data_IF_136578611103
#
_entry.id   IF_136578611103
#
_cell.length_a   1.000
_cell.length_b   1.000
_cell.length_c   1.000
_cell.angle_alpha   90.00
_cell.angle_beta   90.00
_cell.angle_gamma   90.00
#
_symmetry.space_group_name_H-M   'P 1'
#
loop_
_entity.id
_entity.type
_entity.pdbx_description
1 polymer ?
#
# COMPACT_ATOMS: atom_id res chain seq x y z
N UNK A 1 20.49 8.33 -6.12
CA UNK A 1 21.66 7.22 -5.71
C UNK A 1 21.52 6.82 -4.47
N UNK A 2 21.57 7.73 -3.33
CA UNK A 2 21.55 7.16 -0.94
C UNK A 2 20.13 6.30 -1.11
N UNK A 3 19.34 6.69 -1.54
CA UNK A 3 18.19 6.62 -0.78
C UNK A 3 17.93 4.59 -2.06
N UNK A 4 18.32 4.65 -2.52
CA UNK A 4 18.44 3.35 -3.93
C UNK A 4 19.09 2.49 -3.33
N UNK A 5 20.63 2.64 -2.78
CA UNK A 5 21.23 1.96 -1.96
C UNK A 5 20.40 1.39 -0.14
N UNK A 6 20.44 3.09 0.25
CA UNK A 6 19.36 2.65 1.76
C UNK A 6 18.23 1.47 1.24
N UNK A 7 17.49 1.42 0.29
CA UNK A 7 16.40 0.13 0.13
C UNK A 7 16.89 -0.75 -0.37
N UNK A 8 17.90 -1.27 -0.62
CA UNK A 8 18.66 -2.68 -0.90
C UNK A 8 19.19 -2.95 0.32
N UNK A 9 19.32 -2.10 1.29
CA UNK A 9 20.08 -2.44 2.48
C UNK A 9 19.11 -3.07 3.70
N UNK A 10 18.18 -2.10 3.83
CA UNK A 10 16.57 -2.43 4.24
C UNK A 10 16.10 -3.45 4.33
N UNK A 11 15.89 -3.63 2.98
CA UNK A 11 15.55 -5.33 2.40
C UNK A 11 16.46 -6.09 2.98
N UNK A 12 17.46 -6.33 2.81
CA UNK A 12 19.00 -7.53 3.14
C UNK A 12 18.57 -7.52 4.25
N UNK A 13 18.60 -6.32 5.49
CA UNK A 13 18.42 -6.53 6.87
C UNK A 13 16.95 -7.59 7.09
N UNK A 14 16.15 -7.01 6.75
CA UNK A 14 14.70 -7.37 7.05
C UNK A 14 14.69 -8.82 6.33
N UNK A 15 15.01 -9.28 5.32
CA UNK A 15 15.23 -10.69 4.80
C UNK A 15 16.10 -11.56 5.55
N UNK A 16 17.38 -11.39 6.24
CA UNK A 16 18.23 -12.03 6.89
C UNK A 16 18.04 -12.07 7.74
N UNK A 17 17.09 -10.95 8.55
CA UNK A 17 17.23 -11.37 10.29
C UNK A 17 15.64 -11.07 10.23
N UNK A 18 14.44 -11.78 10.31
CA UNK A 18 12.91 -11.33 10.07
C UNK A 18 12.54 -11.33 11.02
N UNK A 19 13.22 -12.18 12.18
CA UNK A 19 12.10 -12.37 13.47
C UNK A 19 13.07 -11.53 14.47
N UNK A 20 14.01 -10.63 14.29
CA UNK A 20 15.00 -10.18 15.11
C UNK A 20 13.73 -8.86 15.49
N UNK A 21 13.50 -8.21 16.83
CA UNK A 21 12.74 -7.56 17.41
C UNK A 21 13.21 -6.04 17.61
N UNK A 22 12.80 -4.75 17.24
CA UNK A 22 13.42 -3.43 17.08
C UNK A 22 12.75 -2.83 18.04
N UNK A 23 13.14 -1.87 19.10
CA UNK A 23 12.22 -0.65 19.56
C UNK A 23 11.52 0.00 18.28
N UNK A 24 10.74 0.81 18.48
CA UNK A 24 10.09 1.53 17.42
C UNK A 24 10.78 3.17 17.60
N UNK A 25 11.28 4.17 17.12
CA UNK A 25 11.57 5.13 17.29
C UNK A 25 10.51 6.03 17.98
N UNK A 26 10.58 6.39 19.72
CA UNK A 26 9.21 7.12 19.97
C UNK A 26 8.54 6.31 20.72
N UNK A 27 8.19 5.00 20.27
CA UNK A 27 7.08 3.89 20.91
C UNK A 27 8.26 2.90 22.52
N UNK A 28 6.94 2.39 23.30
CA UNK A 28 7.33 1.47 24.24
C UNK A 28 7.49 0.03 23.10
N UNK A 29 7.19 0.28 22.08
CA UNK A 29 6.24 -1.07 20.91
C UNK A 29 7.15 -1.45 20.10
N UNK A 30 8.02 -3.02 20.58
CA UNK A 30 8.40 -3.55 19.59
C UNK A 30 8.11 -4.65 18.28
N UNK A 31 8.79 -4.48 17.17
CA UNK A 31 8.10 -4.82 16.16
C UNK A 31 9.53 -5.78 15.34
N UNK A 32 8.79 -6.78 14.42
CA UNK A 32 9.87 -7.67 13.70
C UNK A 32 10.68 -6.80 12.72
N UNK A 33 12.23 -7.17 12.70
CA UNK A 33 12.75 -5.96 12.14
C UNK A 33 11.98 -6.17 10.01
N UNK A 34 11.59 -7.88 9.67
CA UNK A 34 11.11 -7.77 8.39
C UNK A 34 9.33 -6.67 8.50
N UNK A 35 9.11 -6.70 9.29
CA UNK A 35 8.02 -5.51 9.15
C UNK A 35 8.20 -4.34 8.86
N UNK A 36 8.77 -4.07 9.93
CA UNK A 36 9.48 -2.06 10.13
C UNK A 36 10.40 -2.27 8.39
N UNK A 37 11.04 -3.26 8.09
CA UNK A 37 11.81 -3.34 6.81
C UNK A 37 10.71 -2.71 5.74
N UNK A 38 9.56 -3.91 5.57
CA UNK A 38 8.43 -3.76 4.74
C UNK A 38 7.83 -2.80 4.19
N UNK A 39 7.29 -2.12 5.49
CA UNK A 39 6.85 -0.74 5.96
C UNK A 39 7.78 0.53 5.63
N UNK A 40 9.05 0.74 5.40
CA UNK A 40 10.08 1.62 5.39
C UNK A 40 10.12 1.61 3.34
N UNK A 41 10.48 0.45 2.90
CA UNK A 41 10.14 0.03 1.41
C UNK A 41 8.80 0.19 0.67
N UNK A 42 7.38 0.38 1.54
CA UNK A 42 6.58 0.22 1.25
C UNK A 42 6.38 2.11 0.91
N UNK A 43 7.08 2.68 2.01
CA UNK A 43 7.24 4.16 1.72
C UNK A 43 8.14 4.55 0.06
N UNK A 44 8.59 4.02 0.10
CA UNK A 44 9.89 4.13 -1.13
C UNK A 44 8.88 4.13 -2.73
N UNK A 45 7.55 3.45 -2.31
CA UNK A 45 6.81 3.41 -3.20
C UNK A 45 6.08 4.65 -4.01
N UNK A 46 5.76 5.69 -3.10
CA UNK A 46 5.18 6.71 -3.59
C UNK A 46 6.56 8.25 -3.47
N UNK A 47 7.68 7.30 -3.75
CA UNK A 47 8.54 8.08 -3.74
C UNK A 47 8.72 9.38 -4.93
N UNK A 48 9.33 10.47 -4.63
CA UNK A 48 9.49 11.63 -6.14
C UNK A 48 9.98 11.05 -7.39
N UNK A 49 11.24 9.61 -7.22
CA UNK A 49 11.82 9.43 -8.32
C UNK A 49 11.31 8.16 -8.85
N UNK A 50 10.92 8.21 -9.76
CA UNK A 50 10.81 6.74 -10.53
C UNK A 50 11.50 5.47 -10.35
N UNK A 51 12.58 5.92 -10.56
CA UNK A 51 13.65 4.73 -10.09
C UNK A 51 13.59 4.26 -8.86
N UNK A 52 13.06 5.30 -7.93
CA UNK A 52 13.26 4.93 -6.51
C UNK A 52 12.00 3.96 -6.12
N UNK A 53 10.59 4.38 -6.98
CA UNK A 53 9.33 3.66 -6.59
C UNK A 53 9.68 1.87 -7.63
N UNK A 54 9.82 2.47 -8.79
CA UNK A 54 10.52 0.92 -9.74
C UNK A 54 11.51 0.33 -8.50
N UNK A 55 12.47 0.33 -7.49
CA UNK A 55 13.01 -0.39 -7.01
C UNK A 55 12.40 -0.70 -5.79
N UNK A 56 11.82 -0.03 -5.00
CA UNK A 56 11.01 -0.20 -3.98
C UNK A 56 9.95 -1.37 -3.93
N UNK A 57 9.06 -1.25 -5.44
CA UNK A 57 8.08 -2.03 -5.59
C UNK A 57 8.89 -3.36 -5.87
N UNK A 58 9.44 -3.74 -6.94
CA UNK A 58 10.89 -4.58 -6.81
C UNK A 58 10.80 -5.44 -5.56
N UNK A 59 11.20 -4.70 -4.40
CA UNK A 59 11.75 -5.42 -3.06
C UNK A 59 11.01 -6.23 -2.84
N UNK A 60 9.70 -5.47 -2.66
CA UNK A 60 8.18 -6.08 -1.85
C UNK A 60 7.94 -7.42 -2.21
N UNK A 61 8.32 -7.73 -3.32
CA UNK A 61 7.98 -9.17 -3.99
C UNK A 61 8.67 -10.03 -3.23
N UNK A 62 9.79 -9.59 -2.86
CA UNK A 62 11.10 -10.42 -2.13
C UNK A 62 10.62 -10.59 -0.65
N UNK A 63 9.69 -9.85 -0.10
CA UNK A 63 9.88 -9.82 1.30
C UNK A 63 8.78 -10.99 2.16
N UNK A 64 8.87 -12.16 1.37
CA UNK A 64 8.12 -13.19 1.69
C UNK A 64 7.30 -13.68 3.08
N UNK A 65 8.44 -13.61 4.31
CA UNK A 65 8.20 -13.25 6.00
C UNK A 65 7.25 -12.08 6.40
N UNK A 66 7.11 -11.30 5.62
CA UNK A 66 6.10 -10.56 5.97
C UNK A 66 4.70 -10.74 7.01
N UNK A 67 4.40 -10.03 7.56
CA UNK A 67 3.31 -10.11 8.60
C UNK A 67 2.01 -10.33 7.91
N UNK A 68 0.83 -10.90 7.47
CA UNK A 68 -0.30 -10.79 6.86
C UNK A 68 -0.96 -9.43 7.22
N UNK A 69 -0.79 -8.66 8.33
CA UNK A 69 -0.69 -7.49 8.49
C UNK A 69 -0.73 -6.48 7.81
N UNK A 70 0.44 -6.38 7.56
CA UNK A 70 1.40 -5.32 6.97
C UNK A 70 1.15 -5.49 5.18
N UNK A 71 0.87 -6.75 4.87
CA UNK A 71 0.74 -7.41 3.79
C UNK A 71 -0.83 -6.51 3.09
N UNK A 72 -1.81 -7.09 3.95
CA UNK A 72 -3.16 -6.86 3.84
C UNK A 72 -3.62 -5.36 3.78
N UNK A 73 -2.70 -4.08 4.22
CA UNK A 73 -2.91 -3.15 3.98
C UNK A 73 -2.60 -2.46 3.03
N UNK A 74 -1.26 -3.14 2.07
CA UNK A 74 -1.08 -2.45 1.06
C UNK A 74 -1.75 -2.20 -0.09
N UNK A 75 -2.90 -3.25 0.49
CA UNK A 75 -4.26 -3.28 -0.75
C UNK A 75 -5.22 -2.34 -0.21
N UNK A 76 -5.41 -2.13 0.92
CA UNK A 76 -6.62 -0.97 1.42
C UNK A 76 -6.66 0.41 0.78
N UNK A 77 -7.57 0.43 -0.08
CA UNK A 77 -7.93 1.57 -1.02
C UNK A 77 -8.75 2.49 0.68
N UNK A 78 -9.27 2.10 1.04
CA UNK A 78 -10.60 2.52 2.07
C UNK A 78 -9.97 3.09 3.17
N UNK A 79 -8.55 2.76 3.89
CA UNK A 79 -7.62 3.97 4.28
C UNK A 79 -7.40 4.94 3.97
N UNK A 80 -7.12 5.07 3.13
CA UNK A 80 -6.59 6.70 2.23
C UNK A 80 -7.61 7.54 2.01
N UNK A 81 -8.65 7.17 1.44
CA UNK A 81 -10.14 8.26 1.73
C UNK A 81 -9.79 8.72 3.20
N UNK A 82 -9.88 8.07 4.09
CA UNK A 82 -9.54 8.85 5.17
C UNK A 82 -8.21 9.63 6.23
N UNK A 83 -7.17 9.27 4.69
CA UNK A 83 -5.48 9.89 5.29
C UNK A 83 -5.84 11.68 4.22
N UNK A 84 -6.23 11.70 3.42
CA UNK A 84 -6.86 12.76 3.03
C UNK A 84 -6.76 14.21 3.58
N UNK A 85 -5.63 14.66 3.94
CA UNK A 85 -5.20 15.89 4.96
C UNK A 85 -6.46 16.40 6.00
N UNK A 86 -7.08 16.01 7.13
CA UNK A 86 -7.89 16.77 7.66
C UNK A 86 -7.93 18.36 7.30
N UNK A 87 -8.04 18.92 7.12
CA UNK A 87 -8.34 20.51 7.00
C UNK A 87 -8.93 21.11 8.92
N UNK A 88 -8.07 21.63 9.79
CA UNK A 88 -7.87 21.95 11.14
C UNK A 88 -9.67 22.74 11.32
N UNK A 89 -10.28 22.25 12.50
CA UNK A 89 -11.25 23.49 12.53
C UNK A 89 -11.06 24.88 12.40
N UNK A 90 -9.82 25.17 12.33
CA UNK A 90 -9.13 26.44 12.48
C UNK A 90 -9.33 26.93 11.05
N UNK A 91 -8.44 26.12 10.21
CA UNK A 91 -8.32 26.24 8.95
C UNK A 91 -9.68 26.50 8.08
N UNK A 92 -10.51 25.64 8.34
CA UNK A 92 -12.53 25.04 8.14
C UNK A 92 -13.01 26.66 8.55
N UNK A 93 -12.79 26.99 9.55
CA UNK A 93 -13.14 28.40 10.43
C UNK A 93 -12.95 29.58 9.45
N UNK A 94 -11.72 29.62 9.17
CA UNK A 94 -11.11 30.68 8.54
C UNK A 94 -11.55 30.70 6.48
N UNK A 95 -12.08 29.41 5.97
CA UNK A 95 -12.22 29.37 4.91
C UNK A 95 -14.10 29.69 4.69
N UNK A 96 -14.02 29.21 5.58
CA UNK A 96 -16.48 29.85 5.83
C UNK A 96 -16.06 31.78 6.09
N UNK A 97 -15.16 31.93 6.71
CA UNK A 97 -15.12 33.80 7.54
C UNK A 97 -14.42 34.35 5.62
N UNK A 98 -13.52 33.60 5.04
CA UNK A 98 -13.05 33.97 4.12
C UNK A 98 -13.81 34.17 2.77
N UNK A 99 -14.75 33.00 3.00
CA UNK A 99 -15.86 32.75 1.15
C UNK A 99 -16.93 33.24 1.10
N UNK A 100 -17.24 33.64 2.27
CA UNK A 100 -18.74 34.32 2.54
C UNK A 100 -19.61 33.06 2.11
N UNK A 101 -19.34 31.79 1.73
CA UNK A 101 -20.41 31.13 1.31
C UNK A 101 -21.16 30.27 2.75
N UNK A 102 -21.64 30.94 3.10
CA UNK A 102 -22.95 30.27 4.22
C UNK A 102 -23.66 29.49 4.05
N UNK A 103 -24.48 29.22 2.91
CA UNK A 103 -25.54 28.45 2.08
C UNK A 103 -25.17 27.61 1.09
N UNK A 104 -24.59 26.50 1.03
CA UNK A 104 -24.69 25.38 -0.16
C UNK A 104 -25.01 24.53 1.09
N UNK A 105 -26.14 23.86 0.51
CA UNK A 105 -26.73 22.21 1.07
C UNK A 105 -26.16 20.95 0.75
N UNK A 106 -24.42 21.22 -0.01
CA UNK A 106 -23.51 20.09 0.50
C UNK A 106 -22.65 19.22 1.87
N UNK A 107 -23.29 20.39 2.99
CA UNK A 107 -22.45 19.30 4.23
C UNK A 107 -22.90 18.38 4.78
N UNK A 108 -24.01 17.71 4.37
CA UNK A 108 -24.46 16.28 4.83
C UNK A 108 -23.72 15.06 4.55
N UNK A 109 -23.00 15.26 3.50
CA UNK A 109 -22.07 14.03 4.05
C UNK A 109 -20.52 14.18 4.80
N UNK A 110 -20.47 14.88 5.24
CA UNK A 110 -19.37 15.49 6.11
C UNK A 110 -19.84 15.05 7.81
N UNK A 111 -21.36 14.34 7.73
CA UNK A 111 -22.11 14.09 9.31
C UNK A 111 -22.31 12.70 9.47
N UNK A 112 -21.66 11.97 8.22
CA UNK A 112 -21.33 10.63 8.11
C UNK A 112 -21.03 10.22 9.88
N UNK A 113 -21.03 8.60 10.62
CA UNK A 113 -20.69 8.24 11.70
C UNK A 113 -19.61 8.19 11.17
N UNK A 114 -18.31 8.52 11.59
CA UNK A 114 -16.57 7.98 11.54
C UNK A 114 -16.49 6.52 12.03
N UNK A 115 -16.18 5.51 11.54
CA UNK A 115 -15.89 4.52 11.50
C UNK A 115 -14.91 4.64 12.59
N UNK A 116 -15.14 3.65 13.69
CA UNK A 116 -14.12 3.82 14.96
C UNK A 116 -13.19 3.06 14.47
N UNK A 117 -11.47 3.93 14.40
CA UNK A 117 -10.64 3.31 13.86
C UNK A 117 -9.93 2.94 14.86
N UNK A 118 -9.86 1.21 14.79
CA UNK A 118 -9.14 1.26 16.02
C UNK A 118 -7.64 1.23 16.56
N UNK A 119 -7.34 1.97 17.65
CA UNK A 119 -5.82 2.66 18.18
C UNK A 119 -4.58 1.47 17.05
N UNK A 120 -4.77 -0.20 17.13
CA UNK A 120 -3.74 -0.98 16.88
C UNK A 120 -3.85 -0.55 15.61
N UNK A 121 -4.89 0.78 14.25
CA UNK A 121 -4.35 0.37 12.94
C UNK A 121 -3.68 1.85 12.61
N UNK A 122 -4.17 2.91 13.85
CA UNK A 122 -3.58 3.92 13.57
C UNK A 122 -1.75 4.21 13.86
N UNK A 123 -1.34 2.67 15.19
CA UNK A 123 -0.02 2.90 14.96
C UNK A 123 0.67 2.51 13.42
N UNK A 124 -0.28 1.02 13.01
CA UNK A 124 0.38 0.72 11.52
C UNK A 124 0.00 1.41 10.44
N UNK A 125 -0.94 2.71 10.62
CA UNK A 125 -0.79 3.36 9.78
C UNK A 125 0.79 4.38 9.40
N UNK A 126 1.14 4.17 10.25
CA UNK A 126 2.85 5.35 10.56
C UNK A 126 3.66 4.71 10.11
N UNK A 127 3.16 3.11 9.65
CA UNK A 127 4.55 1.91 9.27
C UNK A 127 4.68 2.27 7.44
N UNK A 128 3.88 3.34 6.58
CA UNK A 128 4.09 3.21 5.32
C UNK A 128 3.49 2.30 4.84
N UNK A 129 3.10 1.28 5.45
CA UNK A 129 2.55 0.27 4.22
C UNK A 129 0.87 0.46 3.78
N UNK A 130 0.20 1.17 3.96
CA UNK A 130 -0.81 1.80 3.52
C UNK A 130 -0.60 2.14 2.28
N UNK A 131 -1.44 1.20 1.22
CA UNK A 131 -2.05 1.45 -0.23
C UNK A 131 -0.65 1.80 -0.91
N UNK A 132 -0.09 0.84 -0.68
CA UNK A 132 1.43 0.99 -1.41
C UNK A 132 1.37 -0.11 -2.58
N UNK A 133 0.59 -1.01 -2.47
CA UNK A 133 0.18 -1.57 -3.95
C UNK A 133 -0.75 -1.09 -4.75
N UNK A 134 -1.72 -0.36 -4.01
CA UNK A 134 -2.61 0.47 -5.14
C UNK A 134 -1.80 1.57 -5.82
N UNK A 135 -0.76 2.44 -4.86
CA UNK A 135 -0.01 3.17 -5.49
C UNK A 135 0.34 2.46 -6.67
N UNK A 136 1.43 1.91 -6.62
CA UNK A 136 2.42 1.20 -7.35
C UNK A 136 1.92 0.47 -8.42
N UNK A 137 0.39 0.00 -8.91
CA UNK A 137 -0.18 -0.17 -9.77
C UNK A 137 -0.96 0.57 -10.60
N UNK A 138 -1.46 1.88 -9.53
CA UNK A 138 -2.20 3.29 -10.58
C UNK A 138 -0.76 4.52 -10.64
N UNK A 139 0.45 3.87 -10.70
CA UNK A 139 1.28 4.83 -11.00
C UNK A 139 1.87 5.60 -12.46
N UNK A 140 2.05 6.75 -12.80
CA UNK A 140 2.41 7.21 -14.14
C UNK A 140 3.09 6.14 -14.95
N UNK A 141 3.85 5.66 -14.67
CA UNK A 141 4.78 4.95 -15.26
C UNK A 141 4.96 3.57 -15.36
N UNK A 142 5.06 2.76 -16.32
CA UNK A 142 4.33 1.21 -16.51
C UNK A 142 5.92 0.60 -16.01
N UNK A 143 7.23 1.16 -15.88
CA UNK A 143 8.27 0.10 -15.19
C UNK A 143 7.74 0.25 -13.81
N UNK A 144 7.18 1.10 -12.90
CA UNK A 144 6.74 0.80 -11.47
C UNK A 144 5.42 -0.11 -11.60
N UNK A 145 4.35 0.23 -12.48
CA UNK A 145 3.15 -0.72 -12.28
C UNK A 145 3.56 -1.70 -12.90
N UNK A 146 4.52 -2.34 -14.05
CA UNK A 146 5.19 -3.99 -14.08
C UNK A 146 5.87 -4.01 -12.61
N UNK A 147 6.54 -3.69 -11.96
CA UNK A 147 7.48 -4.02 -11.01
C UNK A 147 6.18 -4.35 -9.86
N UNK A 148 5.36 -3.53 -9.58
CA UNK A 148 3.90 -3.70 -8.82
C UNK A 148 3.69 -5.22 -8.82
N UNK A 149 2.65 -5.26 -10.09
CA UNK A 149 2.50 -6.37 -10.77
C UNK A 149 2.78 -8.00 -10.46
N UNK A 150 4.34 -7.75 -10.61
CA UNK A 150 5.58 -8.89 -10.61
C UNK A 150 5.18 -9.49 -9.23
N UNK A 151 5.94 -8.35 -8.26
CA UNK A 151 5.86 -8.59 -6.69
C UNK A 151 4.60 -8.64 -6.22
N UNK A 152 3.14 -8.26 -6.59
CA UNK A 152 1.83 -8.99 -6.05
C UNK A 152 1.59 -10.18 -6.35
N UNK A 153 2.46 -11.05 -7.50
CA UNK A 153 2.14 -11.61 -8.04
C UNK A 153 3.26 -13.27 -6.96
N UNK A 154 4.35 -12.61 -6.98
CA UNK A 154 5.20 -13.25 -5.66
C UNK A 154 4.41 -13.67 -4.39
N UNK A 155 3.73 -12.42 -4.04
CA UNK A 155 3.34 -12.40 -2.55
C UNK A 155 2.32 -13.28 -2.34
N UNK A 156 1.26 -13.16 -2.98
CA UNK A 156 0.50 -13.94 -3.53
C UNK A 156 0.42 -15.22 -4.07
N UNK A 157 1.63 -15.91 -4.75
CA UNK A 157 1.96 -17.08 -4.76
C UNK A 157 2.17 -17.61 -3.39
N UNK A 158 3.19 -16.67 -2.50
CA UNK A 158 3.61 -17.48 -0.96
C UNK A 158 2.36 -17.04 -0.23
N UNK A 159 1.52 -16.97 -0.55
CA UNK A 159 0.23 -16.60 0.81
C UNK A 159 -0.67 -16.48 -0.07
N UNK A 160 -1.83 -17.16 0.18
CA UNK A 160 -2.91 -17.88 -0.58
C UNK A 160 -4.26 -17.24 -0.28
N UNK A 161 -4.40 -16.76 0.96
CA UNK A 161 -5.14 -15.48 1.76
C UNK A 161 -5.04 -14.02 1.09
N UNK A 162 -3.92 -13.57 0.66
CA UNK A 162 -3.28 -12.63 0.33
C UNK A 162 -3.64 -12.62 -1.49
N UNK A 163 -3.62 -13.54 -1.85
CA UNK A 163 -4.09 -13.87 -3.33
C UNK A 163 -5.67 -13.68 -3.61
N UNK A 164 -6.09 -14.04 -2.79
CA UNK A 164 -7.72 -13.89 -2.51
C UNK A 164 -8.02 -12.40 -2.81
N UNK A 165 -7.01 -11.53 -1.77
CA UNK A 165 -7.22 -9.66 -1.86
C UNK A 165 -6.60 -9.25 -2.88
N UNK A 166 -5.97 -9.89 -3.82
CA UNK A 166 -5.17 -9.30 -4.82
C UNK A 166 -5.45 -9.18 -6.15
N UNK A 167 -6.71 -10.18 -5.75
CA UNK A 167 -7.37 -10.60 -7.28
C UNK A 167 -7.73 -9.33 -7.70
N UNK A 168 -9.00 -9.01 -7.30
CA UNK A 168 -9.68 -7.83 -7.84
C UNK A 168 -8.32 -6.61 -8.55
N UNK A 169 -7.58 -6.46 -8.19
CA UNK A 169 -6.24 -5.63 -8.08
C UNK A 169 -5.86 -5.88 -9.74
N UNK A 170 -5.43 -7.60 -9.74
CA UNK A 170 -4.71 -7.78 -10.87
C UNK A 170 -5.99 -7.70 -12.31
N UNK A 171 -7.05 -8.46 -11.70
CA UNK A 171 -7.99 -7.98 -13.00
C UNK A 171 -8.40 -6.26 -13.36
N UNK A 172 -8.35 -5.24 -12.69
CA UNK A 172 -8.54 -3.82 -12.92
C UNK A 172 -7.17 -3.87 -13.83
N UNK A 173 -5.70 -4.75 -13.40
CA UNK A 173 -4.60 -4.24 -14.72
C UNK A 173 -4.60 -4.90 -16.26
N UNK A 174 -6.28 -5.85 -16.24
CA UNK A 174 -6.15 -5.95 -17.50
C UNK A 174 -6.86 -4.89 -18.43
N UNK A 175 -7.24 -4.17 -17.85
CA UNK A 175 -7.52 -2.54 -18.31
C UNK A 175 -6.51 -1.54 -18.50
N UNK A 176 -4.99 -1.79 -18.47
CA UNK A 176 -3.82 -1.09 -18.38
C UNK A 176 -4.02 -0.62 -19.53
N UNK A 177 -3.50 0.57 -20.43
CA UNK A 177 -3.25 1.29 -21.52
C UNK A 177 -2.33 0.38 -21.97
N UNK A 178 -1.05 0.28 -21.30
CA UNK A 178 0.39 -0.74 -21.78
C UNK A 178 -0.25 -2.36 -22.21
N UNK A 179 0.21 -2.80 -23.06
CA UNK A 179 0.06 -4.15 -23.16
C UNK A 179 0.82 -5.17 -22.34
N UNK A 180 1.96 -4.30 -22.47
CA UNK A 180 3.08 -5.56 -21.52
C UNK A 180 2.57 -5.99 -20.35
N UNK A 181 2.26 -4.69 -19.22
CA UNK A 181 1.57 -4.71 -18.12
C UNK A 181 0.35 -5.56 -18.13
N UNK A 182 -0.76 -5.62 -18.87
CA UNK A 182 -1.78 -5.99 -19.22
C UNK A 182 -1.43 -7.70 -19.06
N UNK A 183 -0.45 -8.14 -20.16
CA UNK A 183 0.04 -9.11 -20.20
C UNK A 183 0.50 -10.35 -19.22
N UNK A 184 1.14 -9.48 -18.12
CA UNK A 184 1.68 -9.54 -16.90
C UNK A 184 0.71 -9.87 -15.78
N UNK A 185 -0.29 -8.99 -16.01
CA UNK A 185 -1.24 -9.06 -15.14
C UNK A 185 -1.75 -10.17 -15.12
N UNK A 186 -1.80 -11.13 -16.87
CA UNK A 186 -3.31 -12.17 -17.27
C UNK A 186 -2.33 -13.52 -16.91
N UNK A 187 -0.40 -13.31 -16.88
CA UNK A 187 0.45 -14.57 -16.76
C UNK A 187 0.35 -14.15 -14.70
N UNK A 188 0.40 -13.20 -13.87
CA UNK A 188 0.53 -13.44 -12.91
C UNK A 188 -0.91 -13.93 -12.13
N UNK A 189 -1.84 -13.81 -12.68
CA UNK A 189 -3.24 -14.72 -12.56
C UNK A 189 -3.22 -15.99 -12.25
N UNK A 190 -2.31 -16.25 -13.52
CA UNK A 190 -2.47 -17.51 -14.28
C UNK A 190 -1.55 -18.61 -12.90
N UNK A 191 -0.74 -17.58 -12.68
CA UNK A 191 0.35 -18.05 -11.52
C UNK A 191 -0.50 -18.24 -9.96
N UNK A 192 -1.04 -17.27 -9.83
CA UNK A 192 -1.94 -17.60 -8.73
C UNK A 192 -3.33 -18.54 -8.24
N UNK A 193 -3.74 -18.55 -10.02
CA UNK A 193 -5.44 -19.65 -10.01
C UNK A 193 -5.64 -20.68 -8.75
N UNK A 194 -4.60 -21.40 -8.64
CA UNK A 194 -4.77 -21.99 -7.77
C UNK A 194 -4.93 -21.85 -6.01
N UNK A 195 -4.83 -20.68 -5.89
CA UNK A 195 -5.16 -19.87 -4.18
C UNK A 195 -6.42 -19.28 -4.40
N UNK A 196 -6.98 -18.89 -6.28
CA UNK A 196 -8.47 -18.72 -5.80
C UNK A 196 -8.98 -19.04 -6.23
N UNK A 197 -10.49 -18.75 -4.88
CA UNK A 197 -11.93 -19.43 -5.09
C UNK A 197 -12.85 -18.38 -5.69
N UNK A 198 -12.50 -18.56 -7.07
CA UNK A 198 -13.94 -17.80 -7.63
C UNK A 198 -15.46 -17.84 -7.09
N UNK A 199 -15.99 -17.28 -6.59
CA UNK A 199 -17.58 -17.30 -5.85
C UNK A 199 -18.16 -16.85 -7.27
N UNK A 200 -19.61 -17.31 -7.45
CA UNK A 200 -20.29 -17.86 -8.83
C UNK A 200 -21.23 -16.13 -8.67
N UNK A 201 -20.75 -14.91 -7.94
CA UNK A 201 -21.41 -14.04 -7.98
C UNK A 201 -20.64 -12.59 -7.63
N UNK A 202 -19.86 -12.46 -8.55
CA UNK A 202 -19.40 -11.47 -9.07
C UNK A 202 -19.43 -11.46 -10.46
#
# INVERSE_FOLDING_TARGET
IVRHVVLKLIWLLGNTYPENEILLPGSEHEIRLIDDAFGKICNGVTDLSMQVRTLASKLLGGMKLVSPKFLNQTLDKKLMSNMRRKRTAHELAWENVTSGEWASGKKWADDAPRELLDAESISLMSSGACGAFVHGLEDEFLEVRSAAVESLCQLSISNPQFANMALDFLVDMFNDEIEDVRLKAIDSLRMISEHIILRDDQ
#
